data_IF_511782175385
#
_entry.id   IF_511782175385
#
_cell.length_a   1.000
_cell.length_b   1.000
_cell.length_c   1.000
_cell.angle_alpha   90.00
_cell.angle_beta   90.00
_cell.angle_gamma   90.00
#
_symmetry.space_group_name_H-M   'P 1'
#
loop_
_entity.id
_entity.type
_entity.pdbx_description
1 polymer ?
#
# COMPACT_ATOMS: atom_id res chain seq x y z
N UNK A 1 -5.57 10.57 20.29
CA UNK A 1 -5.93 12.06 19.82
C UNK A 1 -4.70 12.23 18.70
N UNK A 2 -5.00 12.79 17.54
CA UNK A 2 -3.87 12.85 16.57
C UNK A 2 -3.25 13.98 16.92
N UNK A 3 -1.97 14.54 17.35
CA UNK A 3 -1.72 15.72 17.46
C UNK A 3 -2.43 17.13 16.78
N UNK A 4 -2.28 17.89 17.18
CA UNK A 4 -2.71 18.90 16.43
C UNK A 4 -1.87 19.98 15.33
N UNK A 5 -0.93 19.55 15.81
CA UNK A 5 0.82 19.65 14.49
C UNK A 5 -0.50 18.99 12.61
N UNK A 6 -0.31 17.91 12.96
CA UNK A 6 -0.69 17.23 12.13
C UNK A 6 -2.25 17.33 11.40
N UNK A 7 -3.05 18.00 11.10
CA UNK A 7 -3.98 18.69 11.26
C UNK A 7 -3.76 20.57 10.84
N UNK A 8 -2.65 20.98 11.03
CA UNK A 8 -2.39 22.32 10.38
C UNK A 8 -1.73 22.26 9.24
N UNK A 9 -1.57 20.75 8.35
CA UNK A 9 -1.28 20.65 7.18
C UNK A 9 -2.51 20.56 6.21
N UNK A 10 -3.78 20.61 6.84
CA UNK A 10 -5.07 19.87 5.97
C UNK A 10 -5.43 21.47 5.67
N UNK A 11 -5.12 22.72 6.88
CA UNK A 11 -5.50 24.31 6.75
C UNK A 11 -4.77 24.68 5.10
N UNK A 12 -3.55 24.62 5.02
CA UNK A 12 -3.16 25.01 3.66
C UNK A 12 -3.65 24.18 2.59
N UNK A 13 -4.95 23.20 2.86
CA UNK A 13 -5.12 23.01 1.56
C UNK A 13 -6.61 23.76 1.14
N UNK A 14 -6.22 24.52 -0.51
CA UNK A 14 -7.85 25.07 -0.33
C UNK A 14 -8.87 24.25 -0.81
N UNK A 15 -8.76 23.00 -1.34
CA UNK A 15 -9.98 21.80 -1.26
C UNK A 15 -8.99 20.57 -0.80
N UNK A 16 -10.44 20.05 -0.28
CA UNK A 16 -9.92 18.62 0.09
C UNK A 16 -10.86 17.74 -0.31
N UNK A 17 -9.71 17.09 -1.30
CA UNK A 17 -11.20 15.68 -2.12
C UNK A 17 -11.36 14.73 -1.24
N UNK A 18 -12.56 13.94 -2.06
CA UNK A 18 -12.84 12.72 -1.60
C UNK A 18 -12.88 12.31 0.20
N UNK A 19 -11.22 11.64 0.15
CA UNK A 19 -10.76 10.86 0.73
C UNK A 19 -10.03 11.48 1.71
N UNK A 20 -9.59 12.70 1.44
CA UNK A 20 -8.96 13.08 2.52
C UNK A 20 -10.20 13.98 3.94
N UNK A 21 -10.96 14.51 3.26
CA UNK A 21 -12.50 14.69 4.05
C UNK A 21 -12.64 13.81 4.79
N UNK A 22 -12.88 12.37 4.39
CA UNK A 22 -13.19 11.43 5.30
C UNK A 22 -12.25 10.86 6.50
N UNK A 23 -11.20 11.07 6.06
CA UNK A 23 -10.18 10.90 7.06
C UNK A 23 -10.06 11.80 8.25
N UNK A 24 -10.38 13.12 7.62
CA UNK A 24 -10.34 14.57 8.79
C UNK A 24 -12.25 13.78 9.48
N UNK A 25 -12.82 13.81 8.94
CA UNK A 25 -14.34 13.42 9.66
C UNK A 25 -13.57 12.03 10.52
N UNK A 26 -13.40 11.24 10.19
CA UNK A 26 -12.54 10.48 11.33
C UNK A 26 -11.60 10.30 12.34
N UNK A 27 -11.53 11.67 12.29
CA UNK A 27 -10.06 12.27 13.64
C UNK A 27 -9.03 11.63 13.24
N UNK A 28 -8.67 11.38 11.64
CA UNK A 28 -7.50 10.91 11.16
C UNK A 28 -6.64 11.90 10.02
N UNK A 29 -5.15 12.25 10.29
CA UNK A 29 -4.74 13.21 9.32
C UNK A 29 -4.40 12.58 8.39
N UNK A 30 -4.75 12.73 7.10
CA UNK A 30 -4.76 12.45 5.84
C UNK A 30 -2.60 13.29 5.84
N UNK A 31 -2.02 12.05 5.99
CA UNK A 31 -0.89 12.49 5.53
C UNK A 31 -0.92 12.23 4.02
N UNK A 32 -0.51 13.22 3.29
CA UNK A 32 -0.27 12.56 2.06
C UNK A 32 0.43 11.07 1.28
N UNK A 33 0.80 10.52 2.46
CA UNK A 33 1.65 9.22 1.92
C UNK A 33 0.88 8.12 2.74
N UNK A 34 -0.48 8.11 2.90
CA UNK A 34 -1.43 6.44 3.98
C UNK A 34 -1.32 5.98 2.46
N UNK A 35 -0.59 5.22 2.29
CA UNK A 35 -0.69 4.09 1.64
C UNK A 35 -1.68 2.92 1.59
N UNK A 36 -2.79 2.94 1.62
CA UNK A 36 -4.41 2.66 1.80
C UNK A 36 -4.33 1.06 1.46
N UNK A 37 -2.96 0.64 0.69
CA UNK A 37 -2.78 -0.34 0.11
C UNK A 37 -3.39 -2.04 1.26
N UNK A 38 -4.19 -2.51 0.65
CA UNK A 38 -4.19 -4.14 1.81
C UNK A 38 -2.56 -4.93 2.23
N UNK A 39 -2.54 -4.86 3.59
CA UNK A 39 -1.79 -5.70 4.34
C UNK A 39 -1.63 -7.04 3.62
N UNK A 40 -0.64 -7.31 3.14
CA UNK A 40 -0.95 -8.89 3.07
C UNK A 40 0.00 -9.95 3.63
N UNK A 41 1.34 -10.02 3.72
CA UNK A 41 1.91 -9.96 4.66
C UNK A 41 2.04 -9.74 6.61
N UNK A 42 0.80 -10.36 7.28
CA UNK A 42 0.51 -9.87 8.90
C UNK A 42 1.64 -9.50 9.77
N UNK A 43 2.81 -10.96 9.23
CA UNK A 43 3.74 -11.19 10.16
C UNK A 43 4.84 -9.53 9.99
N UNK A 44 5.00 -9.15 9.08
CA UNK A 44 6.25 -8.35 8.63
C UNK A 44 5.25 -7.08 8.18
N UNK A 45 4.39 -7.06 8.58
CA UNK A 45 3.36 -5.72 8.05
C UNK A 45 3.40 -5.27 6.94
N UNK A 46 3.76 -6.20 5.66
CA UNK A 46 4.24 -5.95 4.13
C UNK A 46 2.59 -5.48 3.41
N UNK A 47 2.60 -4.27 2.68
CA UNK A 47 1.63 -3.82 1.98
C UNK A 47 1.66 -4.49 0.50
N UNK A 48 0.16 -4.27 -0.18
CA UNK A 48 0.29 -4.92 -1.60
C UNK A 48 1.39 -4.21 -2.32
N UNK A 49 1.43 -2.35 -2.48
CA UNK A 49 2.28 -1.62 -3.10
C UNK A 49 3.56 -1.92 -2.62
N UNK A 50 4.17 -2.34 -1.53
CA UNK A 50 5.37 -2.60 -1.59
C UNK A 50 5.62 -4.06 -2.61
N UNK A 51 5.15 -4.79 -2.35
CA UNK A 51 5.01 -6.12 -2.85
C UNK A 51 4.87 -5.75 -4.57
N UNK A 52 4.44 -4.96 -5.01
CA UNK A 52 4.37 -4.48 -6.27
C UNK A 52 5.40 -3.81 -6.89
N UNK A 53 5.87 -3.09 -5.95
CA UNK A 53 7.47 -2.06 -6.09
C UNK A 53 8.73 -2.73 -6.27
N UNK A 54 8.53 -4.08 -5.13
CA UNK A 54 9.60 -5.17 -5.55
C UNK A 54 9.90 -6.12 -6.63
N UNK A 55 8.72 -6.63 -7.33
CA UNK A 55 8.07 -6.79 -8.38
C UNK A 55 8.55 -5.53 -9.66
N UNK A 56 8.59 -4.62 -9.63
CA UNK A 56 8.97 -3.90 -10.66
C UNK A 56 10.18 -3.49 -10.49
N UNK A 57 10.83 -3.57 -9.38
CA UNK A 57 12.14 -3.63 -9.73
C UNK A 57 12.85 -5.04 -9.49
N UNK A 58 12.47 -5.80 -10.21
CA UNK A 58 12.60 -7.04 -10.85
C UNK A 58 12.81 -8.75 -9.70
N UNK A 59 11.74 -8.13 -8.76
CA UNK A 59 11.39 -9.83 -7.88
C UNK A 59 10.30 -10.46 -8.66
N UNK A 60 10.56 -11.24 -9.26
CA UNK A 60 10.23 -12.47 -9.88
C UNK A 60 9.91 -13.93 -9.36
N UNK A 61 9.88 -14.01 -8.10
CA UNK A 61 9.98 -15.21 -7.14
C UNK A 61 9.81 -14.80 -6.00
N UNK A 62 8.92 -15.72 -4.96
CA UNK A 62 8.68 -15.26 -3.56
C UNK A 62 9.81 -15.36 -2.55
N UNK A 63 10.89 -15.93 -3.03
CA UNK A 63 11.88 -16.30 -2.44
C UNK A 63 12.92 -14.88 -2.47
N UNK A 64 12.86 -13.98 -3.73
CA UNK A 64 13.41 -12.84 -3.86
C UNK A 64 12.67 -11.40 -3.51
N UNK A 65 11.11 -11.93 -3.11
CA UNK A 65 10.17 -10.55 -2.49
C UNK A 65 10.50 -10.98 -1.40
N UNK A 66 10.75 -12.22 -0.54
CA UNK A 66 11.21 -12.81 1.24
C UNK A 66 12.53 -11.69 1.09
N UNK A 67 13.50 -12.13 0.10
CA UNK A 67 14.75 -11.06 0.74
C UNK A 67 14.77 -9.71 0.73
N UNK A 68 13.90 -9.17 0.09
CA UNK A 68 13.68 -7.47 0.07
C UNK A 68 12.90 -7.36 0.79
N UNK A 69 11.93 -7.98 1.53
CA UNK A 69 9.95 -7.24 2.13
C UNK A 69 10.66 -8.07 3.54
N UNK A 70 10.53 -9.45 3.48
CA UNK A 70 10.58 -10.53 4.54
C UNK A 70 9.48 -11.04 4.25
N UNK A 71 8.56 -11.37 3.40
CA UNK A 71 7.27 -11.67 3.26
C UNK A 71 7.33 -12.96 2.95
N UNK A 72 6.91 -13.29 3.75
CA UNK A 72 6.57 -15.40 3.63
C UNK A 72 7.71 -16.09 3.99
N UNK A 73 8.33 -15.54 4.78
CA UNK A 73 9.69 -16.42 5.60
C UNK A 73 9.49 -16.64 6.84
N UNK A 74 8.13 -16.22 7.68
CA UNK A 74 7.94 -16.56 8.86
C UNK A 74 6.32 -17.69 8.65
N UNK A 75 5.52 -17.30 8.90
CA UNK A 75 4.14 -18.26 8.98
C UNK A 75 3.85 -18.76 7.57
N UNK A 76 4.05 -18.14 6.11
CA UNK A 76 3.91 -18.73 4.96
C UNK A 76 2.69 -18.23 4.78
N UNK A 77 1.41 -17.89 5.02
CA UNK A 77 0.45 -17.55 4.96
C UNK A 77 0.11 -17.13 3.52
N UNK A 78 1.33 -15.84 3.31
CA UNK A 78 0.93 -14.82 2.35
C UNK A 78 1.54 -15.88 0.93
N UNK A 79 2.08 -16.37 0.97
CA UNK A 79 3.12 -17.43 0.04
C UNK A 79 1.84 -17.31 -1.61
N UNK A 80 0.47 -18.12 -1.06
CA UNK A 80 -0.36 -18.28 -2.17
C UNK A 80 -0.63 -17.04 -2.80
N UNK A 81 -0.92 -15.95 -2.24
CA UNK A 81 -1.43 -14.37 -2.51
C UNK A 81 0.34 -13.75 -3.46
N UNK A 82 1.14 -14.13 -2.73
CA UNK A 82 2.29 -13.50 -3.58
C UNK A 82 2.33 -14.18 -5.11
N UNK A 83 2.26 -15.53 -5.05
CA UNK A 83 2.47 -16.50 -6.05
C UNK A 83 1.50 -15.77 -7.26
N UNK A 84 0.05 -15.87 -6.69
CA UNK A 84 -1.27 -14.55 -7.33
C UNK A 84 -0.57 -13.38 -7.70
N UNK A 85 0.54 -12.25 -7.15
CA UNK A 85 0.66 -11.28 -7.55
C UNK A 85 1.65 -11.54 -8.51
N UNK A 86 2.34 -12.43 -8.61
CA UNK A 86 3.19 -12.37 -9.34
C UNK A 86 3.13 -12.83 -10.92
N UNK A 87 2.04 -13.81 -10.28
CA UNK A 87 1.49 -13.96 -11.82
C UNK A 87 0.87 -13.45 -12.43
N UNK A 88 0.21 -12.34 -11.88
CA UNK A 88 -0.64 -11.23 -11.92
C UNK A 88 0.18 -9.98 -13.13
N UNK A 89 1.65 -9.86 -12.24
CA UNK A 89 2.29 -9.02 -12.85
C UNK A 89 2.94 -9.42 -13.92
N UNK A 90 3.20 -10.61 -14.65
CA UNK A 90 3.85 -11.25 -15.83
C UNK A 90 2.04 -11.00 -17.07
N UNK A 91 1.31 -11.46 -16.58
CA UNK A 91 0.59 -10.70 -17.25
C UNK A 91 0.13 -9.01 -17.31
N UNK A 92 0.31 -8.27 -18.90
CA UNK A 92 0.26 -7.15 -18.56
C UNK A 92 -1.41 -6.29 -17.89
N UNK A 93 -0.95 -6.11 -16.66
CA UNK A 93 -1.70 -5.42 -16.25
C UNK A 93 -2.36 -4.22 -16.49
N UNK A 94 -3.54 -3.86 -16.94
CA UNK A 94 -4.30 -2.60 -17.37
C UNK A 94 -4.04 -1.90 -16.16
N UNK A 95 -3.31 -1.46 -16.13
CA UNK A 95 -3.35 0.01 -15.12
C UNK A 95 -4.95 0.71 -15.33
N UNK A 96 -5.04 0.46 -13.77
CA UNK A 96 -6.41 1.42 -13.31
C UNK A 96 -5.59 2.37 -12.84
N UNK A 97 -5.31 3.49 -13.74
CA UNK A 97 -5.18 4.72 -13.60
C UNK A 97 -6.70 5.01 -13.14
N UNK A 98 -7.11 6.15 -12.41
CA UNK A 98 -8.11 6.84 -12.27
C UNK A 98 -9.35 6.23 -12.20
N UNK A 99 -10.17 6.74 -11.01
CA UNK A 99 -11.25 7.56 -10.75
C UNK A 99 -11.38 8.23 -9.76
N UNK A 100 -10.93 10.13 -9.87
CA UNK A 100 -11.34 10.88 -9.09
C UNK A 100 -13.08 11.34 -9.63
N UNK A 101 -13.71 11.64 -8.71
CA UNK A 101 -15.17 12.30 -9.01
C UNK A 101 -15.42 12.94 -8.00
#
# INVERSE_FOLDING_TARGET
MPPWSGLAEVWRLERLDATARRFLLAGRTASTSFDASPTICACFGVKSQAILSAIADGARSTEAIGAQLNAGTNCGSCLPELRRMIAAARAPQKAKADLPA
#
